data_IF_885740111814
#
_entry.id   IF_885740111814
#
_cell.length_a   1.000
_cell.length_b   1.000
_cell.length_c   1.000
_cell.angle_alpha   90.00
_cell.angle_beta   90.00
_cell.angle_gamma   90.00
#
_symmetry.space_group_name_H-M   'P 1'
#
loop_
_entity.id
_entity.type
_entity.pdbx_description
1 polymer ?
#
# COMPACT_ATOMS: atom_id res chain seq x y z
N UNK A 1 -22.32 29.32 5.68
CA UNK A 1 -21.91 28.06 5.61
C UNK A 1 -22.45 27.71 4.28
N UNK A 2 -21.22 26.86 2.96
CA UNK A 2 -22.00 26.38 2.01
C UNK A 2 -22.78 25.51 1.56
N UNK A 3 -23.18 25.15 1.07
CA UNK A 3 -23.45 23.62 0.66
C UNK A 3 -23.38 22.31 0.97
N UNK A 4 -21.27 22.82 -0.23
CA UNK A 4 -20.81 21.71 -0.03
C UNK A 4 -19.78 21.01 1.19
N UNK A 5 -20.12 22.26 2.28
CA UNK A 5 -19.56 21.42 3.27
C UNK A 5 -20.83 20.80 4.34
N UNK A 6 -22.18 21.29 3.98
CA UNK A 6 -22.67 19.97 4.57
C UNK A 6 -22.74 18.93 3.93
N UNK A 7 -22.93 18.79 2.66
CA UNK A 7 -22.53 17.46 2.27
C UNK A 7 -21.07 16.45 2.64
N UNK A 8 -20.18 17.51 2.69
CA UNK A 8 -19.02 16.43 3.06
C UNK A 8 -18.93 16.21 4.66
N UNK A 9 -19.78 16.69 5.66
CA UNK A 9 -20.14 16.54 6.98
C UNK A 9 -21.02 15.23 6.97
N UNK A 10 -22.44 15.42 5.87
CA UNK A 10 -23.03 14.34 5.87
C UNK A 10 -22.45 12.63 5.40
N UNK A 11 -21.16 13.33 4.22
CA UNK A 11 -21.09 11.71 3.68
C UNK A 11 -19.82 11.59 4.72
N UNK A 12 -19.42 12.09 5.37
CA UNK A 12 -18.72 11.58 6.97
C UNK A 12 -19.35 11.35 7.42
N UNK A 13 -20.73 11.67 7.78
CA UNK A 13 -21.20 10.38 9.05
C UNK A 13 -21.40 9.40 8.77
N UNK A 14 -22.01 9.14 7.25
CA UNK A 14 -22.08 8.14 6.47
C UNK A 14 -21.18 7.30 6.68
N UNK A 15 -19.95 7.60 6.40
CA UNK A 15 -18.68 6.25 5.50
C UNK A 15 -18.57 5.69 7.18
N UNK A 16 -18.53 6.85 8.30
CA UNK A 16 -18.36 6.21 9.70
C UNK A 16 -19.27 5.23 9.94
N UNK A 17 -20.63 5.61 9.78
CA UNK A 17 -21.42 3.92 10.10
C UNK A 17 -21.02 3.26 9.18
N UNK A 18 -20.65 3.29 8.01
CA UNK A 18 -19.88 1.81 7.50
C UNK A 18 -18.49 1.49 8.43
N UNK A 19 -17.47 2.34 8.62
CA UNK A 19 -16.54 1.91 9.35
C UNK A 19 -16.59 0.84 10.42
N UNK A 20 -17.97 1.00 10.93
CA UNK A 20 -18.65 0.70 12.76
C UNK A 20 -19.44 -0.76 12.40
N UNK A 21 -19.77 -0.67 10.75
CA UNK A 21 -20.99 -1.53 10.51
C UNK A 21 -20.53 -3.27 10.56
N UNK A 22 -21.62 -4.24 11.17
CA UNK A 22 -21.38 -5.30 11.68
C UNK A 22 -20.73 -6.64 10.65
N UNK A 23 -21.20 -5.95 9.45
CA UNK A 23 -20.66 -6.87 8.32
C UNK A 23 -19.15 -6.41 7.95
N UNK A 24 -18.30 -7.36 7.94
CA UNK A 24 -16.95 -7.20 7.76
C UNK A 24 -16.65 -6.46 5.33
N UNK A 25 -17.71 -7.39 4.91
CA UNK A 25 -18.12 -7.10 3.50
C UNK A 25 -17.95 -5.24 3.23
N UNK A 26 -19.39 -4.98 4.38
CA UNK A 26 -19.59 -3.79 3.97
C UNK A 26 -18.64 -2.65 4.64
N UNK A 27 -17.23 -2.91 5.77
CA UNK A 27 -16.48 -2.05 6.28
C UNK A 27 -15.60 -2.01 5.42
N UNK A 28 -15.21 -3.25 4.38
CA UNK A 28 -14.25 -3.38 3.68
C UNK A 28 -14.79 -2.61 2.42
N UNK A 29 -15.91 -2.14 1.96
CA UNK A 29 -16.48 -1.16 0.94
C UNK A 29 -15.69 0.76 1.54
N UNK A 30 -15.44 0.62 2.52
CA UNK A 30 -15.10 2.18 3.05
C UNK A 30 -13.71 2.51 2.68
N UNK A 31 -12.77 1.51 2.79
CA UNK A 31 -11.57 2.14 1.87
C UNK A 31 -11.65 2.89 0.42
N UNK A 32 -11.96 2.20 -0.53
CA UNK A 32 -12.35 2.87 -1.79
C UNK A 32 -13.38 4.26 -1.78
N UNK A 33 -13.96 4.47 -0.78
CA UNK A 33 -14.78 5.37 -0.53
C UNK A 33 -14.22 6.37 0.20
N UNK A 34 -13.23 6.49 1.05
CA UNK A 34 -12.16 7.32 1.54
C UNK A 34 -11.19 7.25 0.19
N UNK A 35 -10.58 6.86 -0.45
CA UNK A 35 -9.60 6.97 -1.71
C UNK A 35 -10.56 8.31 -2.35
N UNK A 36 -12.01 8.47 -2.45
CA UNK A 36 -12.74 9.35 -3.66
C UNK A 36 -12.91 10.29 -2.72
N UNK A 37 -13.18 10.67 -1.59
CA UNK A 37 -13.30 11.92 -0.32
C UNK A 37 -12.05 12.26 -0.18
N UNK A 38 -10.84 11.71 -0.25
CA UNK A 38 -9.08 12.38 0.21
C UNK A 38 -9.38 13.77 -1.17
N UNK A 39 -9.76 13.29 -2.22
CA UNK A 39 -9.33 14.59 -3.61
C UNK A 39 -10.56 15.74 -3.22
N UNK A 40 -11.33 15.62 -2.79
CA UNK A 40 -12.17 16.20 -2.36
C UNK A 40 -12.49 17.55 -0.95
N UNK A 41 -11.49 17.03 -0.01
CA UNK A 41 -11.66 17.34 1.36
C UNK A 41 -10.32 17.95 1.83
N UNK A 42 -10.80 19.37 3.06
CA UNK A 42 -9.55 19.67 3.19
C UNK A 42 -8.74 18.98 4.33
N UNK A 43 -7.43 19.50 4.62
CA UNK A 43 -6.53 18.63 5.50
C UNK A 43 -6.78 18.57 7.01
N UNK A 44 -7.64 19.25 7.32
CA UNK A 44 -8.20 18.91 8.71
C UNK A 44 -9.23 18.34 8.85
N UNK A 45 -10.07 18.00 7.38
CA UNK A 45 -10.88 17.10 7.22
C UNK A 45 -10.19 15.48 7.57
N UNK A 46 -9.48 15.65 6.77
CA UNK A 46 -8.64 14.24 6.29
C UNK A 46 -7.76 14.03 7.72
N UNK A 47 -7.61 14.82 8.79
CA UNK A 47 -6.71 15.17 10.09
C UNK A 47 -7.57 14.09 11.15
N UNK A 48 -8.74 15.42 11.20
CA UNK A 48 -10.02 15.11 12.22
C UNK A 48 -10.63 13.50 11.91
N UNK A 49 -11.13 13.17 10.75
CA UNK A 49 -11.88 12.15 10.28
C UNK A 49 -11.47 11.07 9.99
N UNK A 50 -10.71 11.20 8.47
CA UNK A 50 -10.17 10.32 7.72
C UNK A 50 -9.19 9.43 8.25
N UNK A 51 -8.61 10.04 8.88
CA UNK A 51 -7.22 9.28 9.47
C UNK A 51 -7.68 8.76 10.62
N UNK A 52 -8.13 8.50 11.70
CA UNK A 52 -8.58 8.39 12.45
C UNK A 52 -9.60 6.66 12.17
N UNK A 53 -11.09 7.12 11.19
CA UNK A 53 -11.28 6.29 10.11
C UNK A 53 -10.84 5.11 9.60
N UNK A 54 -9.54 5.46 9.48
CA UNK A 54 -8.32 4.07 8.11
C UNK A 54 -8.41 3.77 9.34
N UNK A 55 -7.49 4.37 10.83
CA UNK A 55 -6.62 3.44 11.76
C UNK A 55 -7.66 2.34 12.05
N UNK A 56 -8.84 2.62 12.37
CA UNK A 56 -9.89 2.10 13.15
C UNK A 56 -10.29 0.55 11.99
N UNK A 57 -9.66 0.60 10.69
CA UNK A 57 -10.07 -0.11 9.61
C UNK A 57 -9.00 -0.58 9.55
N UNK A 58 -7.63 -0.43 9.64
CA UNK A 58 -6.65 -0.93 9.86
C UNK A 58 -6.27 -2.03 11.02
N UNK A 59 -7.08 -1.68 12.43
CA UNK A 59 -6.85 -2.72 13.36
C UNK A 59 -8.26 -3.52 13.45
N UNK A 60 -8.83 -3.66 12.01
CA UNK A 60 -10.35 -4.54 12.40
C UNK A 60 -9.66 -6.13 12.49
N UNK A 61 -10.59 -6.65 13.10
CA UNK A 61 -10.49 -8.50 13.32
C UNK A 61 -10.87 -9.14 11.69
N UNK A 62 -10.74 -8.56 10.84
CA UNK A 62 -10.70 -9.36 9.39
C UNK A 62 -10.19 -8.94 8.35
N UNK A 63 -9.00 -9.29 8.12
CA UNK A 63 -7.65 -9.23 7.16
C UNK A 63 -8.10 -8.75 6.39
N UNK A 64 -9.43 -8.74 5.61
CA UNK A 64 -10.19 -8.16 4.16
C UNK A 64 -10.34 -6.80 4.79
N UNK A 65 -11.03 -6.26 5.73
CA UNK A 65 -11.11 -4.88 6.00
C UNK A 65 -9.96 -3.94 6.33
N UNK A 66 -8.27 -4.80 7.10
CA UNK A 66 -7.50 -4.20 6.98
C UNK A 66 -6.93 -3.52 5.39
N UNK A 67 -6.59 -4.84 5.16
CA UNK A 67 -6.34 -4.75 3.34
C UNK A 67 -7.04 -3.31 2.63
N UNK A 68 -8.26 -3.48 2.86
CA UNK A 68 -9.05 -2.61 1.97
C UNK A 68 -8.37 -1.33 2.28
N UNK A 69 -8.17 -1.30 3.50
CA UNK A 69 -7.32 0.24 4.25
C UNK A 69 -6.44 0.76 3.61
N UNK A 70 -5.27 -0.43 3.22
CA UNK A 70 -4.10 0.12 2.32
C UNK A 70 -4.28 1.47 1.00
N UNK A 71 -5.30 0.70 0.20
CA UNK A 71 -5.10 1.85 -0.89
C UNK A 71 -5.51 3.59 -0.36
N UNK A 72 -6.14 3.61 0.80
CA UNK A 72 -7.06 4.58 1.16
C UNK A 72 -5.67 5.52 2.23
N UNK A 73 -4.59 4.47 2.71
CA UNK A 73 -3.76 5.57 3.12
C UNK A 73 -2.63 5.79 1.97
N UNK A 74 -2.53 5.14 1.03
CA UNK A 74 -1.75 5.36 -0.51
C UNK A 74 -2.33 6.62 -0.97
N UNK A 75 -4.04 7.02 -1.06
CA UNK A 75 -4.20 8.25 -1.44
C UNK A 75 -4.13 8.74 -0.84
N UNK A 76 -3.68 9.21 0.76
CA UNK A 76 -3.18 10.13 1.50
C UNK A 76 -1.81 10.55 1.01
N UNK A 77 -1.02 9.55 0.37
CA UNK A 77 0.52 10.09 0.48
C UNK A 77 0.21 10.80 -1.08
N UNK A 78 -0.43 10.03 -1.98
CA UNK A 78 -0.89 10.69 -3.46
C UNK A 78 -1.34 12.70 -3.31
N UNK A 79 -2.11 12.61 -2.14
CA UNK A 79 -2.61 13.89 -2.46
C UNK A 79 -2.55 14.88 -1.24
N UNK A 80 -1.86 14.89 -0.39
CA UNK A 80 -1.29 15.50 1.09
C UNK A 80 0.09 15.41 1.27
N UNK A 81 0.55 17.03 1.56
CA UNK A 81 2.02 17.34 1.64
C UNK A 81 2.28 17.60 2.41
N UNK A 82 1.18 17.27 3.58
CA UNK A 82 1.17 18.34 5.56
C UNK A 82 2.64 16.77 5.98
N UNK A 83 3.21 16.85 6.54
CA UNK A 83 4.35 16.07 6.87
C UNK A 83 4.11 15.17 8.45
N UNK A 84 2.96 15.94 9.41
CA UNK A 84 2.46 15.19 10.41
C UNK A 84 1.32 14.66 9.92
N UNK A 85 0.66 14.53 9.02
CA UNK A 85 -0.07 12.90 8.51
C UNK A 85 0.57 12.26 7.73
N UNK A 86 1.19 12.20 6.94
CA UNK A 86 2.29 11.75 6.70
C UNK A 86 3.11 11.03 6.75
N UNK A 87 3.25 11.49 8.74
CA UNK A 87 4.70 10.83 9.44
C UNK A 87 3.02 9.63 9.76
N UNK A 88 1.74 10.50 10.26
CA UNK A 88 0.90 9.07 10.49
C UNK A 88 0.73 7.91 9.71
N UNK A 89 1.01 8.40 8.58
CA UNK A 89 0.46 7.06 7.39
C UNK A 89 1.35 6.29 7.50
N UNK A 90 2.66 6.96 7.66
CA UNK A 90 3.94 6.02 7.74
C UNK A 90 4.45 4.69 8.72
N UNK A 91 3.84 5.81 10.03
CA UNK A 91 3.76 4.88 11.12
C UNK A 91 3.10 3.66 10.77
N UNK A 92 1.63 4.15 10.51
CA UNK A 92 0.77 2.84 10.05
C UNK A 92 0.81 1.90 8.62
N UNK A 93 1.71 2.41 8.17
CA UNK A 93 2.68 1.28 6.78
C UNK A 93 3.47 0.33 7.47
N UNK A 94 4.23 1.10 8.05
CA UNK A 94 5.16 0.33 9.06
C UNK A 94 4.32 -1.00 10.50
N UNK A 95 3.22 -0.36 10.49
CA UNK A 95 2.47 -0.97 11.36
C UNK A 95 2.07 -2.32 10.73
N UNK A 96 1.80 -2.34 9.79
CA UNK A 96 1.28 -3.38 9.09
C UNK A 96 2.39 -4.12 8.81
N UNK A 97 3.71 -3.51 8.15
CA UNK A 97 4.63 -4.97 8.00
C UNK A 97 4.94 -5.30 9.29
N UNK A 98 5.40 -4.69 10.13
CA UNK A 98 5.71 -5.21 11.66
C UNK A 98 4.78 -6.10 12.45
N UNK A 99 2.94 -6.59 11.96
CA UNK A 99 2.18 -7.33 12.26
C UNK A 99 2.83 -8.52 12.06
N UNK A 100 2.95 -9.86 13.02
CA UNK A 100 3.08 -11.28 12.86
C UNK A 100 1.90 -11.80 12.03
N UNK A 101 0.52 -11.01 11.96
CA UNK A 101 -0.31 -11.65 10.73
C UNK A 101 -0.62 -11.71 10.07
N UNK A 102 0.18 -10.36 9.79
CA UNK A 102 0.36 -10.01 8.28
C UNK A 102 1.38 -10.80 7.23
N UNK A 103 2.45 -10.81 7.81
CA UNK A 103 3.53 -11.55 7.25
C UNK A 103 3.36 -13.05 6.06
N UNK A 104 1.83 -13.70 6.54
CA UNK A 104 1.37 -14.56 5.62
C UNK A 104 -0.06 -14.66 5.11
N UNK A 105 -0.47 -13.23 4.87
CA UNK A 105 -1.80 -12.83 4.54
C UNK A 105 -1.57 -12.22 2.87
N UNK A 106 -1.94 -13.17 1.96
CA UNK A 106 -1.27 -13.30 0.60
C UNK A 106 -2.33 -12.10 0.07
N UNK A 107 -3.54 -11.63 0.54
CA UNK A 107 -4.12 -10.27 -0.18
C UNK A 107 -3.70 -8.92 0.36
N UNK A 108 -3.14 -8.90 1.53
CA UNK A 108 -2.43 -8.12 2.40
C UNK A 108 -0.97 -7.61 1.70
N UNK A 109 -0.48 -8.66 1.38
CA UNK A 109 0.74 -8.44 0.94
C UNK A 109 0.66 -7.87 -0.76
N UNK A 110 0.03 -8.41 -1.77
CA UNK A 110 -0.59 -7.97 -3.13
C UNK A 110 -0.81 -6.48 -2.66
N UNK A 111 -1.93 -5.88 -1.84
CA UNK A 111 -2.41 -5.02 -2.17
C UNK A 111 -1.14 -3.98 -1.46
N UNK A 112 -0.67 -4.05 -0.51
CA UNK A 112 1.14 -3.44 0.00
C UNK A 112 1.21 -3.63 -1.19
N UNK A 113 1.84 -4.31 -1.84
CA UNK A 113 3.32 -4.18 -3.32
C UNK A 113 2.41 -3.13 -4.17
N UNK A 114 0.95 -3.53 -4.41
CA UNK A 114 0.58 -2.54 -5.71
C UNK A 114 0.26 -0.81 -5.17
N UNK A 115 0.28 -0.70 -4.09
CA UNK A 115 0.18 0.15 -3.31
C UNK A 115 1.02 1.16 -3.48
N UNK A 116 2.31 0.53 -2.97
CA UNK A 116 3.22 0.81 -3.26
C UNK A 116 3.88 1.48 -4.47
N UNK A 117 3.85 0.75 -5.11
CA UNK A 117 4.01 0.41 -6.66
C UNK A 117 3.58 1.92 -7.01
N UNK A 118 2.04 1.99 -6.66
CA UNK A 118 1.33 3.37 -7.21
C UNK A 118 1.96 4.57 -6.95
N UNK A 119 2.27 4.52 -5.13
CA UNK A 119 2.57 6.25 -4.33
C UNK A 119 3.66 6.57 -4.75
N UNK A 120 5.23 5.26 -5.04
CA UNK A 120 6.02 5.84 -5.18
C UNK A 120 6.79 6.50 -5.65
N UNK A 121 6.38 6.84 -7.02
CA UNK A 121 6.92 7.87 -7.93
C UNK A 121 6.62 9.36 -7.32
N UNK A 122 4.96 9.49 -6.94
CA UNK A 122 4.55 11.06 -6.34
C UNK A 122 5.35 10.84 -4.92
N UNK A 123 5.74 9.82 -3.84
CA UNK A 123 6.14 10.53 -2.56
C UNK A 123 7.14 10.72 -2.45
N UNK A 124 7.62 11.55 -1.52
CA UNK A 124 8.77 12.00 -0.93
C UNK A 124 10.07 11.16 -1.32
N UNK A 125 10.86 11.66 -2.04
CA UNK A 125 12.41 10.92 -2.02
C UNK A 125 12.72 9.60 -0.95
N UNK A 126 12.61 10.65 0.62
CA UNK A 126 12.87 10.11 1.57
C UNK A 126 12.52 8.93 2.34
N UNK A 127 10.95 9.11 2.03
CA UNK A 127 10.03 7.75 2.17
C UNK A 127 10.05 6.56 1.14
N UNK A 128 10.29 7.07 0.20
CA UNK A 128 10.45 6.32 -0.92
C UNK A 128 11.68 5.19 -0.36
N UNK A 129 12.56 5.88 -0.25
CA UNK A 129 14.14 5.19 -0.14
C UNK A 129 14.61 4.44 0.94
N UNK A 130 13.69 5.40 2.04
CA UNK A 130 13.77 4.46 3.59
C UNK A 130 12.72 3.64 3.78
N UNK A 131 11.50 3.55 2.96
CA UNK A 131 10.58 2.99 3.61
C UNK A 131 10.45 1.70 2.62
N UNK A 132 9.65 2.59 1.13
CA UNK A 132 9.15 1.44 -0.26
C UNK A 132 9.59 0.68 -0.40
N UNK A 133 11.30 1.26 -0.61
CA UNK A 133 12.23 0.90 -1.94
C UNK A 133 12.99 -0.79 -0.32
N UNK A 134 13.05 -0.61 0.66
CA UNK A 134 13.70 -1.68 1.49
C UNK A 134 12.59 -2.55 1.63
N UNK A 135 11.41 -1.89 1.65
CA UNK A 135 10.09 -3.25 2.44
C UNK A 135 10.14 -3.88 0.56
N UNK A 136 9.72 -3.98 -0.37
CA UNK A 136 9.52 -4.07 -1.56
C UNK A 136 10.65 -5.23 -1.56
N UNK A 137 11.63 -5.09 -1.68
CA UNK A 137 12.90 -5.83 -1.32
C UNK A 137 12.96 -7.28 -0.61
N UNK A 138 12.44 -6.62 0.92
CA UNK A 138 12.19 -7.89 1.73
C UNK A 138 10.93 -8.91 1.02
N UNK A 139 10.01 -8.26 0.81
CA UNK A 139 8.61 -8.98 0.36
C UNK A 139 9.44 -9.74 -0.99
N UNK A 140 10.35 -9.15 -1.29
CA UNK A 140 10.88 -9.90 -2.89
C UNK A 140 11.48 -11.30 -2.37
N UNK A 141 12.47 -11.15 -1.26
CA UNK A 141 13.31 -12.17 -0.59
C UNK A 141 12.10 -13.09 -0.07
N UNK A 142 10.98 -12.82 0.59
CA UNK A 142 10.26 -13.91 1.15
C UNK A 142 9.42 -14.47 0.09
N UNK A 143 8.86 -13.78 -0.98
CA UNK A 143 8.43 -14.70 -2.00
C UNK A 143 9.07 -15.74 -2.42
N UNK A 144 10.47 -15.52 -2.41
CA UNK A 144 11.27 -16.86 -3.24
C UNK A 144 11.25 -18.08 -2.21
N UNK A 145 10.96 -17.73 -0.64
CA UNK A 145 10.34 -19.02 -0.20
C UNK A 145 9.36 -19.76 -0.24
N UNK A 146 8.13 -18.99 -0.84
CA UNK A 146 6.93 -19.35 -0.81
C UNK A 146 6.69 -20.80 -1.74
N UNK A 147 6.37 -21.58 -0.89
CA UNK A 147 6.13 -23.00 -1.59
C UNK A 147 4.53 -23.16 -2.57
N UNK A 148 3.71 -22.20 -2.41
CA UNK A 148 2.73 -21.57 -3.20
C UNK A 148 3.08 -21.15 -4.71
N UNK A 149 3.22 -21.91 -5.46
CA UNK A 149 3.16 -21.32 -7.08
C UNK A 149 3.02 -20.31 -7.69
N UNK A 150 0.98 -20.61 -7.57
CA UNK A 150 0.20 -19.48 -7.94
C UNK A 150 0.50 -18.15 -7.15
N UNK A 151 0.32 -18.49 -5.65
CA UNK A 151 0.33 -17.12 -4.94
C UNK A 151 1.96 -15.95 -5.27
N UNK A 152 2.81 -17.08 -5.06
CA UNK A 152 4.71 -16.72 -5.28
C UNK A 152 4.42 -16.12 -6.95
N UNK A 153 3.51 -16.66 -8.05
CA UNK A 153 3.51 -16.21 -9.28
C UNK A 153 3.13 -14.73 -9.22
N UNK A 154 1.99 -14.49 -8.52
CA UNK A 154 0.87 -13.14 -8.28
C UNK A 154 2.01 -12.23 -7.76
N UNK A 155 2.48 -12.32 -6.57
CA UNK A 155 3.56 -11.62 -5.88
C UNK A 155 4.61 -10.97 -6.93
N UNK A 156 5.52 -11.68 -7.30
CA UNK A 156 6.20 -11.88 -8.09
C UNK A 156 5.86 -10.70 -9.23
N UNK A 157 4.69 -10.71 -10.19
CA UNK A 157 4.87 -10.01 -11.04
C UNK A 157 3.81 -8.33 -9.99
N UNK A 158 3.27 -8.91 -9.43
CA UNK A 158 3.56 -7.18 -8.72
C UNK A 158 4.74 -6.70 -8.41
N UNK A 159 5.72 -7.41 -7.80
CA UNK A 159 6.85 -6.44 -7.63
C UNK A 159 7.15 -6.42 -8.52
N UNK A 160 7.67 -7.39 -9.39
CA UNK A 160 8.08 -6.73 -11.26
C UNK A 160 7.29 -4.90 -11.73
N UNK A 161 5.91 -5.12 -11.40
CA UNK A 161 5.40 -3.99 -11.75
C UNK A 161 5.81 -2.68 -10.86
N UNK A 162 5.72 -2.73 -9.82
CA UNK A 162 6.41 -1.93 -8.28
C UNK A 162 7.82 -1.56 -8.80
N UNK A 163 8.82 -2.49 -9.38
CA UNK A 163 10.02 -1.91 -9.45
C UNK A 163 9.51 -0.88 -10.87
N UNK A 164 9.26 -1.57 -12.03
CA UNK A 164 9.40 -0.58 -13.14
C UNK A 164 8.45 0.97 -13.30
N UNK A 165 7.28 0.82 -12.01
CA UNK A 165 6.77 2.08 -11.74
C UNK A 165 7.94 3.16 -10.73
N UNK A 166 8.90 2.30 -10.05
CA UNK A 166 9.56 3.27 -9.00
C UNK A 166 11.10 3.32 -10.13
N UNK A 167 11.51 2.42 -11.03
CA UNK A 167 12.62 2.79 -12.10
C UNK A 167 12.53 4.58 -12.64
N UNK A 168 11.69 4.65 -12.72
CA UNK A 168 11.44 6.33 -13.23
C UNK A 168 11.68 7.17 -12.44
N UNK A 169 12.11 6.65 -11.30
CA UNK A 169 12.52 8.00 -10.59
C UNK A 169 13.94 8.27 -10.64
N UNK A 170 14.36 9.54 -10.15
CA UNK A 170 15.68 10.03 -9.67
C UNK A 170 16.24 8.82 -8.40
N UNK A 171 16.71 7.43 -8.34
CA UNK A 171 17.10 6.90 -7.58
C UNK A 171 18.95 7.27 -7.45
N UNK A 172 19.38 7.47 -6.74
CA UNK A 172 20.65 7.55 -5.80
C UNK A 172 21.55 6.30 -6.04
N UNK A 173 22.59 6.87 -6.40
CA UNK A 173 23.79 4.98 -6.77
C UNK A 173 23.49 4.44 -5.46
N UNK A 174 23.21 4.87 -3.69
CA UNK A 174 23.68 4.25 -3.06
C UNK A 174 21.89 3.49 -2.63
N UNK A 175 21.17 4.61 -3.02
CA UNK A 175 19.94 3.62 -2.73
C UNK A 175 19.67 2.37 -3.87
N UNK A 176 20.30 3.04 -5.15
CA UNK A 176 19.99 1.74 -5.90
C UNK A 176 20.74 0.25 -6.01
N UNK A 177 22.06 1.01 -4.47
CA UNK A 177 22.66 -0.73 -4.38
C UNK A 177 22.19 -1.33 -3.04
N UNK A 178 21.39 -0.09 -2.50
CA UNK A 178 21.55 -0.69 -0.88
C UNK A 178 19.99 -1.55 -1.05
N UNK A 179 18.95 -1.33 -1.78
CA UNK A 179 17.58 -1.61 -1.65
C UNK A 179 17.12 -2.06 -3.01
N UNK A 180 17.10 -1.38 -4.20
CA UNK A 180 16.60 -1.71 -5.53
C UNK A 180 17.51 -2.95 -6.37
N UNK A 181 18.65 -3.24 -6.33
CA UNK A 181 19.32 -4.03 -6.79
C UNK A 181 19.13 -5.45 -5.96
N UNK A 182 19.49 -5.48 -4.43
CA UNK A 182 19.08 -6.81 -4.12
C UNK A 182 17.40 -7.48 -4.24
N UNK A 183 16.53 -6.11 -4.10
CA UNK A 183 15.30 -6.68 -4.77
C UNK A 183 15.12 -7.16 -5.87
N UNK A 184 15.71 -6.73 -7.25
CA UNK A 184 15.23 -6.85 -8.56
C UNK A 184 16.03 -8.24 -8.68
N UNK A 185 17.02 -8.77 -7.81
CA UNK A 185 17.63 -9.68 -7.96
C UNK A 185 16.95 -11.03 -7.43
N UNK A 186 16.58 -10.68 -6.51
CA UNK A 186 15.05 -11.98 -5.59
C UNK A 186 14.22 -12.08 -6.89
N UNK A 187 13.67 -10.95 -7.48
CA UNK A 187 12.78 -11.10 -8.36
C UNK A 187 12.79 -11.76 -9.57
N UNK A 188 14.07 -11.14 -10.39
CA UNK A 188 14.81 -12.07 -11.37
C UNK A 188 14.80 -13.54 -11.06
N UNK A 189 14.89 -13.73 -9.93
CA UNK A 189 15.10 -15.16 -9.32
C UNK A 189 13.65 -16.00 -9.91
N UNK A 190 13.04 -15.52 -9.15
CA UNK A 190 11.69 -15.40 -9.03
C UNK A 190 10.91 -16.20 -10.65
N UNK A 191 11.03 -15.07 -11.37
CA UNK A 191 10.66 -15.15 -12.59
C UNK A 191 11.20 -16.43 -13.51
N UNK A 192 12.91 -16.62 -13.01
CA UNK A 192 13.24 -17.67 -13.91
C UNK A 192 13.01 -18.89 -13.54
N UNK A 193 12.83 -18.98 -11.87
CA UNK A 193 12.39 -20.43 -11.29
C UNK A 193 10.66 -20.40 -11.63
N UNK A 194 9.97 -19.73 -12.14
CA UNK A 194 8.52 -19.47 -12.19
C UNK A 194 8.16 -19.96 -14.04
N UNK A 195 9.39 -19.51 -14.67
CA UNK A 195 9.20 -19.75 -16.28
C UNK A 195 10.68 -20.26 -17.07
N UNK A 196 10.72 -21.70 -16.35
CA UNK A 196 11.73 -22.21 -17.16
C UNK A 196 11.80 -22.62 -18.66
N UNK A 197 10.64 -22.32 -19.17
CA UNK A 197 10.14 -22.56 -20.58
C UNK A 197 10.29 -21.89 -21.28
N UNK A 198 10.86 -20.89 -21.47
CA UNK A 198 10.83 -19.74 -22.74
C UNK A 198 12.40 -19.54 -23.27
N UNK A 199 13.51 -20.38 -22.72
CA UNK A 199 14.76 -20.27 -23.22
C UNK A 199 14.99 -21.22 -24.95
N UNK A 200 14.09 -21.45 -25.50
CA UNK A 200 14.13 -21.90 -27.23
C UNK A 200 14.81 -21.21 -26.74
N UNK A 201 16.19 -22.04 -27.36
CA UNK A 201 17.14 -22.21 -28.44
C UNK A 201 17.28 -20.94 -29.13
N UNK A 202 18.01 -19.56 -29.90
CA UNK A 202 18.15 -18.71 -30.46
C UNK A 202 19.80 -18.63 -30.67
#
# INVERSE_FOLDING_TARGET
>A
FSAHASFHQLLIGVLWEIVVYQDPDVRSSAGALFMVLIKGVDIDTISRHVLPALVTLASDSHMSVRAASIPAFGAIVENVTDKTILEKVYVQFQSFLEDPQYKNQHELQVTMIRTFAKVGPHSEPHFRDEVLLPRLAVMASINNYSQDEDLRREIVLELFEAYVSICCCFISAEVLNAHVLPGIRWVRKDIADIAPAYEVRS
#
